data_IF_352841104542
#
_entry.id   IF_352841104542
#
_cell.length_a   1.000
_cell.length_b   1.000
_cell.length_c   1.000
_cell.angle_alpha   90.00
_cell.angle_beta   90.00
_cell.angle_gamma   90.00
#
_symmetry.space_group_name_H-M   'P 1'
#
loop_
_entity.id
_entity.type
_entity.pdbx_description
1 polymer ?
#
# COMPACT_ATOMS: atom_id res chain seq x y z
N UNK A 1 10.76 -38.83 -22.76
CA UNK A 1 11.24 -39.11 -21.35
C UNK A 1 10.53 -37.25 -21.20
N UNK A 2 9.65 -37.22 -20.49
CA UNK A 2 8.66 -36.25 -19.71
C UNK A 2 9.59 -35.67 -18.24
N UNK A 3 10.23 -34.50 -18.10
CA UNK A 3 11.18 -34.35 -16.95
C UNK A 3 9.65 -33.08 -16.42
N UNK A 4 9.34 -33.89 -15.35
CA UNK A 4 8.05 -32.87 -14.53
C UNK A 4 8.80 -31.52 -13.49
N UNK A 5 8.91 -30.87 -13.35
CA UNK A 5 9.22 -29.77 -12.26
C UNK A 5 8.29 -29.17 -11.56
N UNK A 6 8.12 -29.10 -10.08
CA UNK A 6 6.93 -28.52 -9.52
C UNK A 6 7.66 -27.75 -8.11
N UNK A 7 7.42 -26.34 -8.63
CA UNK A 7 7.76 -25.46 -7.46
C UNK A 7 6.55 -25.07 -6.33
N UNK A 8 7.13 -25.35 -5.14
CA UNK A 8 6.18 -25.17 -4.13
C UNK A 8 6.49 -24.16 -3.04
N UNK A 9 6.22 -23.38 -3.17
CA UNK A 9 6.50 -22.05 -2.40
C UNK A 9 6.02 -21.87 -0.43
N UNK A 10 6.63 -21.82 0.30
CA UNK A 10 7.07 -22.54 1.74
C UNK A 10 7.22 -20.59 2.27
N UNK A 11 5.98 -20.08 3.59
CA UNK A 11 6.20 -19.30 3.72
C UNK A 11 6.85 -19.64 5.07
N UNK A 12 7.88 -18.96 5.68
CA UNK A 12 8.28 -19.34 7.57
C UNK A 12 8.80 -18.08 7.98
N UNK A 13 7.65 -17.54 9.05
CA UNK A 13 8.01 -16.50 9.74
C UNK A 13 9.34 -17.06 10.67
N UNK A 14 10.35 -16.00 10.82
CA UNK A 14 11.32 -16.19 11.36
C UNK A 14 11.51 -15.25 12.07
N UNK A 15 11.51 -14.98 13.58
CA UNK A 15 11.17 -14.25 14.85
C UNK A 15 12.81 -14.20 15.46
N UNK A 16 13.20 -12.90 14.60
CA UNK A 16 14.81 -12.31 15.62
C UNK A 16 14.59 -12.00 16.86
N UNK A 17 15.16 -12.79 17.98
CA UNK A 17 15.19 -12.61 19.33
C UNK A 17 15.76 -11.19 19.90
N UNK A 18 16.23 -10.41 18.90
CA UNK A 18 17.01 -8.98 19.56
C UNK A 18 16.25 -7.89 19.26
N UNK A 19 15.28 -7.82 17.62
CA UNK A 19 14.87 -6.78 17.17
C UNK A 19 13.26 -6.74 17.14
N UNK A 20 12.78 -7.93 17.38
CA UNK A 20 11.23 -8.27 17.63
C UNK A 20 10.77 -8.29 15.79
N UNK A 21 11.89 -8.30 14.99
CA UNK A 21 11.33 -8.13 13.52
C UNK A 21 10.92 -9.58 13.14
N UNK A 22 9.63 -9.66 12.33
CA UNK A 22 8.86 -10.58 11.91
C UNK A 22 9.17 -10.33 10.35
N UNK A 23 10.22 -11.60 10.14
CA UNK A 23 11.48 -11.90 8.46
C UNK A 23 10.49 -12.76 7.88
N UNK A 24 9.45 -12.41 7.07
CA UNK A 24 8.71 -13.57 6.53
C UNK A 24 9.78 -13.77 5.25
N UNK A 25 10.50 -14.87 5.33
CA UNK A 25 11.31 -15.68 4.24
C UNK A 25 10.89 -16.97 3.55
N UNK A 26 10.94 -16.25 2.11
CA UNK A 26 10.13 -17.41 1.46
C UNK A 26 11.02 -18.17 0.89
N UNK A 27 10.73 -19.62 0.86
CA UNK A 27 11.61 -21.07 0.72
C UNK A 27 10.93 -21.62 -0.52
N UNK A 28 11.88 -21.58 -1.61
CA UNK A 28 11.35 -22.23 -2.79
C UNK A 28 12.04 -23.46 -2.70
N UNK A 29 11.31 -24.22 -2.80
CA UNK A 29 11.87 -26.05 -2.65
C UNK A 29 11.21 -26.39 -4.29
N UNK A 30 12.07 -26.86 -4.80
CA UNK A 30 11.77 -27.51 -6.02
C UNK A 30 12.11 -29.07 -6.03
N UNK A 31 11.16 -30.00 -6.36
CA UNK A 31 11.14 -30.88 -6.54
C UNK A 31 11.43 -31.81 -8.15
N UNK A 32 12.13 -32.21 -8.39
CA UNK A 32 12.60 -32.88 -9.55
C UNK A 32 12.46 -34.41 -9.54
N UNK A 33 11.20 -34.54 -10.36
CA UNK A 33 11.39 -36.14 -10.39
C UNK A 33 11.40 -36.75 -12.06
N UNK A 34 12.07 -37.92 -11.60
CA UNK A 34 12.64 -38.85 -12.98
C UNK A 34 12.46 -40.17 -12.88
N UNK A 35 11.27 -40.35 -13.74
CA UNK A 35 10.91 -42.25 -13.61
C UNK A 35 10.44 -42.49 -12.11
N UNK A 36 10.11 -42.11 -11.84
CA UNK A 36 9.44 -42.06 -10.13
C UNK A 36 10.23 -42.40 -8.77
N UNK A 37 11.49 -42.18 -9.20
CA UNK A 37 12.32 -41.79 -8.05
C UNK A 37 13.17 -40.56 -7.24
N UNK A 38 13.00 -40.05 -6.21
CA UNK A 38 13.31 -38.92 -5.84
C UNK A 38 14.77 -38.51 -5.94
N UNK A 39 15.63 -37.56 -6.45
CA UNK A 39 17.12 -37.85 -6.54
C UNK A 39 17.57 -36.92 -6.13
N UNK A 40 16.94 -35.61 -5.69
CA UNK A 40 17.88 -34.31 -4.72
C UNK A 40 16.54 -33.55 -4.17
N UNK A 41 16.71 -33.12 -2.86
CA UNK A 41 16.54 -31.83 -2.71
C UNK A 41 17.27 -30.67 -2.04
N UNK A 42 17.47 -29.69 -3.45
CA UNK A 42 18.01 -28.74 -3.23
C UNK A 42 17.63 -27.73 -2.80
N UNK A 43 18.10 -26.88 -1.23
CA UNK A 43 17.24 -25.61 -1.35
C UNK A 43 18.48 -24.45 -1.41
N UNK A 44 18.01 -23.83 -2.84
CA UNK A 44 18.71 -22.90 -3.14
C UNK A 44 18.00 -21.73 -2.21
N UNK A 45 18.85 -21.19 -1.60
CA UNK A 45 18.59 -19.64 -0.69
C UNK A 45 19.01 -18.39 -1.60
N UNK A 46 18.24 -17.95 -2.28
CA UNK A 46 17.83 -16.85 -3.32
C UNK A 46 17.78 -15.63 -3.04
N UNK A 47 18.75 -14.99 -2.10
CA UNK A 47 18.50 -13.88 -1.83
C UNK A 47 17.90 -12.50 -2.48
N UNK A 48 16.91 -12.13 -2.98
CA UNK A 48 16.42 -11.37 -3.65
C UNK A 48 16.27 -10.18 -2.75
N UNK A 49 17.48 -9.22 -2.94
CA UNK A 49 17.04 -8.05 -2.21
C UNK A 49 16.31 -7.10 -2.85
N UNK A 50 14.87 -7.52 -3.12
CA UNK A 50 14.58 -5.92 -3.74
C UNK A 50 13.04 -5.28 -2.35
N UNK A 51 13.91 -4.47 -2.10
CA UNK A 51 12.99 -3.20 -2.11
C UNK A 51 12.64 -2.81 -0.64
N UNK A 52 13.62 -2.47 -0.38
CA UNK A 52 14.09 -1.09 1.18
C UNK A 52 13.65 0.34 0.53
N UNK A 53 12.00 0.17 0.08
CA UNK A 53 11.85 1.80 0.26
C UNK A 53 11.30 2.02 1.87
N UNK A 54 12.18 2.10 2.44
CA UNK A 54 12.04 2.92 3.44
C UNK A 54 11.37 4.02 3.13
N UNK A 55 10.11 4.48 3.50
CA UNK A 55 9.51 5.79 3.71
C UNK A 55 10.48 6.58 4.77
N UNK A 56 11.88 7.27 4.66
CA UNK A 56 12.47 8.15 5.00
C UNK A 56 11.55 8.84 5.49
N UNK A 57 11.36 9.29 7.04
CA UNK A 57 10.80 10.07 7.65
C UNK A 57 11.56 11.45 7.51
N UNK A 58 11.83 11.82 6.22
CA UNK A 58 12.46 13.19 5.67
C UNK A 58 11.25 13.74 6.21
N UNK A 59 11.26 14.55 7.52
CA UNK A 59 10.90 15.71 7.94
C UNK A 59 11.13 16.73 6.76
N UNK A 60 10.11 17.07 6.02
CA UNK A 60 10.40 18.18 5.11
C UNK A 60 9.83 19.18 5.91
N UNK A 61 11.64 20.11 5.65
CA UNK A 61 10.92 21.60 6.21
C UNK A 61 9.82 22.27 5.96
N UNK A 62 9.22 22.24 6.84
CA UNK A 62 8.03 22.72 6.38
C UNK A 62 8.11 24.62 6.11
N UNK A 63 8.56 25.31 4.72
CA UNK A 63 8.55 26.98 4.73
C UNK A 63 7.28 27.30 5.48
N UNK A 64 7.58 27.73 6.39
CA UNK A 64 6.31 28.28 7.51
C UNK A 64 5.11 28.48 6.73
N UNK A 65 4.57 27.75 6.86
CA UNK A 65 2.89 28.35 6.09
C UNK A 65 2.67 29.63 7.33
N UNK A 66 1.58 30.51 7.37
CA UNK A 66 1.47 31.43 7.77
C UNK A 66 1.07 30.97 9.35
N UNK A 67 1.24 31.71 10.41
CA UNK A 67 0.79 31.40 11.75
C UNK A 67 -0.80 31.26 11.73
N UNK A 68 -1.49 30.03 12.04
CA UNK A 68 -2.80 30.33 11.75
C UNK A 68 -3.41 29.88 13.41
N UNK A 69 -3.95 29.65 13.80
CA UNK A 69 -4.94 29.46 14.97
C UNK A 69 -5.42 27.86 14.63
N UNK A 70 -5.93 27.51 15.67
CA UNK A 70 -6.11 25.77 15.64
C UNK A 70 -7.52 25.73 15.16
N UNK A 71 -8.42 26.58 15.32
CA UNK A 71 -9.76 26.35 15.12
C UNK A 71 -9.70 26.93 13.32
N UNK A 72 -8.71 28.28 12.76
CA UNK A 72 -8.91 28.44 11.51
C UNK A 72 -8.38 26.41 10.43
N UNK A 73 -7.30 26.42 11.30
CA UNK A 73 -6.40 25.06 10.93
C UNK A 73 -7.31 23.94 10.80
N UNK A 74 -8.16 23.94 11.90
CA UNK A 74 -9.28 22.58 11.87
C UNK A 74 -10.09 23.01 10.84
N UNK A 75 -10.81 24.13 10.38
CA UNK A 75 -11.79 24.78 9.42
C UNK A 75 -11.33 24.19 7.91
N UNK A 76 -9.89 24.84 8.19
CA UNK A 76 -9.39 24.63 6.43
C UNK A 76 -9.04 23.37 6.36
N UNK A 77 -8.96 22.20 7.15
CA UNK A 77 -8.91 20.75 7.15
C UNK A 77 -10.07 20.29 6.92
N UNK A 78 -10.82 20.68 6.96
CA UNK A 78 -12.87 20.29 7.02
C UNK A 78 -12.81 20.78 5.54
N UNK A 79 -12.60 21.66 4.97
CA UNK A 79 -13.38 22.31 3.83
C UNK A 79 -12.22 21.68 2.61
N UNK A 80 -11.31 20.97 3.00
CA UNK A 80 -10.02 20.42 1.72
C UNK A 80 -11.00 18.94 1.87
N UNK A 81 -11.20 17.84 3.37
CA UNK A 81 -11.69 17.05 3.25
C UNK A 81 -12.75 16.87 2.32
N UNK A 82 -14.29 17.99 2.67
CA UNK A 82 -14.79 17.87 1.55
C UNK A 82 -14.98 18.33 0.35
N UNK A 83 -13.89 18.68 -0.70
CA UNK A 83 -14.14 19.20 -1.77
C UNK A 83 -13.40 17.84 -2.44
N UNK A 84 -14.22 16.44 -2.30
CA UNK A 84 -13.80 15.67 -3.33
C UNK A 84 -15.07 15.17 -3.68
N UNK A 85 -14.93 14.12 -5.11
CA UNK A 85 -15.75 14.09 -5.89
C UNK A 85 -16.83 12.74 -4.94
N UNK A 86 -17.91 12.46 -5.88
CA UNK A 86 -19.02 11.44 -5.11
C UNK A 86 -18.33 10.53 -5.58
N UNK A 87 -17.61 9.39 -4.37
CA UNK A 87 -18.06 7.74 -4.90
C UNK A 87 -18.59 7.15 -5.59
N UNK A 88 -18.03 6.24 -6.42
CA UNK A 88 -18.80 5.55 -8.03
C UNK A 88 -19.94 4.92 -7.17
N UNK A 89 -19.54 4.21 -6.01
CA UNK A 89 -20.81 3.40 -5.75
C UNK A 89 -22.29 3.57 -5.40
N UNK A 90 -22.13 5.47 -5.07
CA UNK A 90 -23.14 5.77 -4.66
C UNK A 90 -23.85 5.98 -6.33
N UNK A 91 -23.45 6.49 -6.79
CA UNK A 91 -24.11 6.46 -8.58
C UNK A 91 -24.55 5.97 -9.04
N UNK A 92 -24.00 4.28 -8.64
CA UNK A 92 -24.95 2.44 -8.90
C UNK A 92 -26.21 2.60 -8.01
N UNK A 93 -25.95 3.50 -6.89
CA UNK A 93 -27.23 2.97 -6.26
C UNK A 93 -28.56 3.44 -6.96
N UNK A 94 -29.46 2.75 -7.33
CA UNK A 94 -30.91 3.06 -8.07
C UNK A 94 -31.60 3.81 -7.06
N UNK A 95 -32.45 4.69 -7.98
CA UNK A 95 -33.04 6.09 -7.56
C UNK A 95 -32.84 7.07 -7.05
N UNK A 96 -31.09 7.00 -7.61
CA UNK A 96 -30.41 8.36 -6.50
C UNK A 96 -30.44 9.33 -7.49
N UNK A 97 -30.79 10.77 -7.46
CA UNK A 97 -30.53 12.16 -8.28
C UNK A 97 -29.57 12.28 -8.42
N UNK A 98 -28.64 12.15 -7.63
CA UNK A 98 -27.34 13.09 -7.60
C UNK A 98 -26.14 12.23 -8.50
N UNK A 99 -25.75 13.28 -9.63
CA UNK A 99 -24.53 12.46 -9.98
C UNK A 99 -23.50 13.42 -10.08
N UNK A 100 -22.95 14.88 -9.31
CA UNK A 100 -21.70 15.21 -9.06
C UNK A 100 -21.82 15.81 -7.98
N UNK A 101 -21.02 16.44 -7.34
CA UNK A 101 -21.02 17.00 -5.76
C UNK A 101 -21.46 18.92 -6.06
N UNK A 102 -22.33 19.38 -6.12
CA UNK A 102 -22.52 20.40 -6.08
C UNK A 102 -22.08 21.86 -5.49
N UNK A 103 -21.81 21.19 -4.24
CA UNK A 103 -20.89 21.92 -3.33
C UNK A 103 -19.52 21.77 -3.35
N UNK A 104 -18.75 21.07 -4.58
CA UNK A 104 -17.40 21.21 -4.78
C UNK A 104 -17.29 22.72 -5.66
N UNK A 105 -16.00 23.29 -4.92
CA UNK A 105 -15.09 24.40 -4.95
C UNK A 105 -13.83 24.04 -5.81
N UNK A 106 -13.26 25.30 -6.02
CA UNK A 106 -12.06 25.21 -6.75
C UNK A 106 -11.77 26.57 -6.13
N UNK A 107 -10.38 26.65 -5.76
CA UNK A 107 -9.94 27.95 -4.69
C UNK A 107 -9.75 28.80 -5.75
N UNK A 108 -9.16 29.27 -6.81
CA UNK A 108 -8.91 30.11 -8.12
C UNK A 108 -10.68 30.70 -8.14
N UNK A 109 -11.73 30.36 -7.74
CA UNK A 109 -12.80 30.70 -8.58
C UNK A 109 -13.73 30.84 -7.50
N UNK A 110 -13.73 30.35 -5.83
CA UNK A 110 -14.73 30.86 -4.64
C UNK A 110 -14.29 30.79 -3.70
N UNK A 111 -13.51 32.30 -2.94
CA UNK A 111 -12.77 32.11 -1.90
C UNK A 111 -13.72 31.31 -0.54
N UNK A 112 -13.17 31.07 0.66
CA UNK A 112 -13.80 30.49 2.00
C UNK A 112 -14.38 31.76 2.51
N UNK A 113 -13.48 32.73 2.55
CA UNK A 113 -14.12 33.96 3.33
C UNK A 113 -14.12 33.85 4.74
N UNK A 114 -12.46 33.58 5.36
CA UNK A 114 -12.02 33.45 6.91
C UNK A 114 -11.32 34.41 7.45
#
# INVERSE_FOLDING_TARGET
MFTYSSTKLHWVELINAETRELRCVAVCVTWSLFGGRLLDKTANVTSFSLFGRRHSRERTVDTMSSHKTFRIKRFLAKKQKQNRPIPQWIRMKTGNKIRYNSKRRHWRRTKLGL
#
